data_IF_990317827606
#
_entry.id   IF_990317827606
#
_cell.length_a   1.000
_cell.length_b   1.000
_cell.length_c   1.000
_cell.angle_alpha   90.00
_cell.angle_beta   90.00
_cell.angle_gamma   90.00
#
_symmetry.space_group_name_H-M   'P 1'
#
loop_
_entity.id
_entity.type
_entity.pdbx_description
1 polymer ?
#
# COMPACT_ATOMS: atom_id res chain seq x y z
N UNK A 1 -57.66 -70.39 37.42
CA UNK A 1 -58.01 -70.05 38.22
C UNK A 1 -57.10 -69.71 39.30
N UNK A 2 -56.44 -68.85 40.11
CA UNK A 2 -55.71 -68.61 41.34
C UNK A 2 -54.09 -68.30 41.14
N UNK A 3 -53.24 -67.60 41.12
CA UNK A 3 -52.27 -66.65 41.06
C UNK A 3 -51.76 -67.14 42.37
N UNK A 4 -49.86 -67.00 42.11
CA UNK A 4 -49.15 -66.95 42.92
C UNK A 4 -48.20 -65.96 43.13
N UNK A 5 -47.69 -65.41 44.53
CA UNK A 5 -46.56 -65.09 44.40
C UNK A 5 -45.93 -63.51 43.41
N UNK A 6 -45.43 -62.96 44.37
CA UNK A 6 -44.76 -61.79 44.80
C UNK A 6 -43.01 -62.28 44.86
N UNK A 7 -41.79 -61.95 44.53
CA UNK A 7 -40.65 -61.78 44.84
C UNK A 7 -39.87 -60.62 43.93
N UNK A 8 -39.36 -59.59 44.48
CA UNK A 8 -38.57 -58.50 43.83
C UNK A 8 -37.18 -58.86 43.67
N UNK A 9 -36.92 -57.92 42.30
CA UNK A 9 -35.58 -58.27 41.69
C UNK A 9 -34.94 -56.55 41.78
N UNK A 10 -34.01 -56.73 42.73
CA UNK A 10 -32.94 -55.48 42.72
C UNK A 10 -31.80 -55.88 41.56
N UNK A 11 -31.88 -55.11 40.95
CA UNK A 11 -31.01 -55.12 39.74
C UNK A 11 -29.59 -54.31 39.78
N UNK A 12 -28.53 -55.05 40.57
CA UNK A 12 -27.65 -54.64 41.15
C UNK A 12 -26.69 -54.46 39.49
N UNK A 13 -26.62 -52.70 39.40
CA UNK A 13 -25.98 -52.15 37.71
C UNK A 13 -24.49 -52.38 38.16
N UNK A 14 -23.60 -53.10 37.77
CA UNK A 14 -22.19 -53.53 37.75
C UNK A 14 -21.59 -51.97 37.15
N UNK A 15 -20.54 -51.11 38.16
CA UNK A 15 -19.85 -50.26 37.03
C UNK A 15 -18.47 -50.99 36.80
N UNK A 16 -18.42 -51.31 35.42
CA UNK A 16 -16.96 -51.31 35.10
C UNK A 16 -16.14 -50.60 35.22
N UNK A 17 -15.00 -50.04 36.07
CA UNK A 17 -13.98 -49.56 36.38
C UNK A 17 -12.68 -50.04 35.02
N UNK A 18 -12.83 -49.17 34.15
CA UNK A 18 -12.10 -49.20 32.71
C UNK A 18 -10.70 -48.22 33.69
N UNK A 19 -9.80 -49.16 34.10
CA UNK A 19 -8.46 -48.52 34.18
C UNK A 19 -8.03 -48.63 33.27
N UNK A 20 -7.47 -47.22 32.81
CA UNK A 20 -6.87 -46.92 31.63
C UNK A 20 -5.08 -46.93 31.94
N UNK A 21 -4.27 -47.49 31.88
CA UNK A 21 -2.93 -47.39 32.44
C UNK A 21 -2.16 -46.01 31.32
N UNK A 22 -2.51 -45.29 31.91
CA UNK A 22 -1.36 -44.06 31.08
C UNK A 22 -0.83 -43.47 32.44
N UNK A 23 0.25 -43.39 31.97
CA UNK A 23 1.21 -43.02 33.41
C UNK A 23 0.30 -41.73 34.04
N UNK A 24 0.45 -41.73 35.05
CA UNK A 24 -0.14 -40.38 36.20
C UNK A 24 0.66 -39.40 36.49
N UNK A 25 0.73 -38.69 35.77
CA UNK A 25 1.53 -37.15 35.88
C UNK A 25 0.79 -36.82 37.38
N UNK A 26 1.47 -36.62 38.35
CA UNK A 26 0.95 -35.94 39.76
C UNK A 26 0.32 -34.47 39.21
N UNK A 27 -0.30 -33.99 39.55
CA UNK A 27 -0.61 -32.90 39.76
C UNK A 27 0.04 -31.99 40.30
N UNK A 28 0.33 -30.57 39.74
CA UNK A 28 0.95 -29.92 40.11
C UNK A 28 2.43 -29.91 39.48
N UNK A 29 3.00 -30.40 38.73
CA UNK A 29 3.95 -31.11 37.71
C UNK A 29 4.02 -30.51 35.99
N UNK A 30 5.03 -30.62 35.24
CA UNK A 30 4.87 -30.42 34.11
C UNK A 30 4.45 -31.22 33.47
N UNK A 31 3.78 -30.65 32.21
CA UNK A 31 3.38 -31.60 31.01
C UNK A 31 4.09 -32.07 30.11
N UNK A 32 3.94 -33.71 30.15
CA UNK A 32 5.05 -33.79 28.89
C UNK A 32 4.07 -33.30 27.17
N UNK A 33 4.44 -32.80 26.31
CA UNK A 33 3.97 -32.57 25.41
C UNK A 33 3.84 -34.20 24.44
N UNK A 34 2.46 -34.18 23.53
CA UNK A 34 1.73 -35.05 23.07
C UNK A 34 1.35 -36.66 23.64
N UNK A 35 1.36 -36.13 25.13
CA UNK A 35 1.42 -37.48 26.12
C UNK A 35 -0.17 -36.85 26.72
N UNK A 36 -1.26 -37.66 26.58
CA UNK A 36 -2.33 -37.65 27.30
C UNK A 36 -2.22 -37.69 28.72
N UNK A 37 -2.85 -37.16 29.51
CA UNK A 37 -2.79 -37.04 31.01
C UNK A 37 -4.16 -37.63 31.69
N UNK A 38 -4.44 -37.86 32.48
CA UNK A 38 -5.93 -38.08 33.12
C UNK A 38 -5.71 -37.56 34.35
N UNK A 39 -6.94 -37.20 35.40
CA UNK A 39 -7.26 -36.63 36.14
C UNK A 39 -8.76 -36.78 37.20
N UNK A 40 -8.64 -36.80 38.68
CA UNK A 40 -10.25 -36.73 38.81
C UNK A 40 -10.42 -35.32 40.18
N UNK A 41 -10.88 -34.76 39.79
CA UNK A 41 -11.11 -33.48 40.08
C UNK A 41 -12.30 -33.45 41.25
N UNK A 42 -12.52 -33.00 42.90
CA UNK A 42 -13.56 -33.25 43.56
C UNK A 42 -13.98 -31.54 43.43
N UNK A 43 -15.24 -31.47 43.58
CA UNK A 43 -15.71 -29.93 43.60
C UNK A 43 -14.72 -28.97 44.28
N UNK A 44 -14.56 -27.55 43.44
CA UNK A 44 -13.14 -26.91 44.15
C UNK A 44 -12.51 -27.26 43.68
N UNK A 45 -11.88 -28.51 43.51
CA UNK A 45 -10.29 -28.52 42.93
C UNK A 45 -10.18 -28.12 42.03
N UNK A 46 -8.99 -27.79 41.69
CA UNK A 46 -7.97 -27.88 40.69
C UNK A 46 -6.69 -28.42 40.57
N UNK A 47 -6.14 -29.15 39.29
CA UNK A 47 -4.82 -29.30 39.21
C UNK A 47 -4.44 -28.43 37.65
N UNK A 48 -3.19 -28.11 38.26
CA UNK A 48 -2.29 -27.35 37.09
C UNK A 48 -1.18 -28.06 37.09
N UNK A 49 -0.63 -27.79 35.38
CA UNK A 49 0.15 -28.31 34.28
C UNK A 49 1.30 -27.68 34.05
N UNK A 50 2.46 -27.15 34.56
CA UNK A 50 3.62 -26.20 33.69
C UNK A 50 3.86 -26.70 32.53
N UNK A 51 4.08 -26.04 31.52
CA UNK A 51 4.33 -25.71 29.85
C UNK A 51 6.00 -24.61 29.74
N UNK A 52 6.44 -25.76 29.00
CA UNK A 52 7.41 -24.26 27.94
C UNK A 52 7.57 -24.77 26.75
N UNK A 53 7.08 -23.45 26.23
CA UNK A 53 6.98 -23.29 24.86
C UNK A 53 8.41 -22.19 24.57
N UNK A 54 9.33 -23.03 23.22
CA UNK A 54 10.61 -22.84 23.26
C UNK A 54 10.57 -22.08 21.99
N UNK A 55 9.19 -22.14 21.01
CA UNK A 55 9.51 -21.08 19.56
C UNK A 55 8.06 -20.78 19.34
N UNK A 56 8.24 -19.59 19.00
CA UNK A 56 6.57 -19.22 18.12
C UNK A 56 5.71 -20.14 17.83
N UNK A 57 4.60 -20.76 18.25
CA UNK A 57 3.92 -21.77 18.11
C UNK A 57 2.57 -21.74 18.61
N UNK A 58 1.44 -22.55 17.44
CA UNK A 58 0.13 -22.70 17.78
C UNK A 58 -0.06 -23.80 18.70
N UNK A 59 -0.14 -23.19 19.81
CA UNK A 59 -0.62 -24.65 20.82
C UNK A 59 -2.18 -25.29 20.79
N UNK A 60 -2.19 -26.28 20.69
CA UNK A 60 -3.70 -26.85 20.77
C UNK A 60 -3.52 -28.15 22.31
N UNK A 61 -4.92 -27.51 22.51
CA UNK A 61 -5.23 -28.47 23.94
C UNK A 61 -6.52 -29.33 23.35
N UNK A 62 -6.49 -30.46 23.54
CA UNK A 62 -7.38 -31.99 23.44
C UNK A 62 -8.17 -32.17 24.85
N UNK A 63 -9.40 -31.74 25.27
CA UNK A 63 -9.64 -32.16 26.65
C UNK A 63 -10.81 -32.83 26.53
N UNK A 64 -10.66 -33.37 27.54
CA UNK A 64 -12.28 -34.81 27.64
C UNK A 64 -13.09 -34.19 29.35
N UNK A 65 -14.15 -34.10 29.55
CA UNK A 65 -14.60 -33.68 30.87
C UNK A 65 -15.36 -34.37 31.27
N UNK A 66 -15.65 -35.14 32.08
CA UNK A 66 -16.98 -35.78 32.71
C UNK A 66 -17.80 -34.92 33.77
N UNK A 67 -17.44 -33.79 34.01
CA UNK A 67 -17.89 -33.10 35.37
C UNK A 67 -18.89 -32.46 34.98
N UNK A 68 -19.75 -31.72 35.97
CA UNK A 68 -21.30 -31.00 35.80
C UNK A 68 -20.51 -29.23 34.67
N UNK A 69 -19.73 -28.83 35.71
CA UNK A 69 -18.80 -27.84 34.88
C UNK A 69 -17.46 -28.32 35.09
N UNK A 70 -16.45 -28.89 34.35
CA UNK A 70 -14.96 -28.40 33.57
C UNK A 70 -14.56 -27.45 33.20
N UNK A 71 -13.50 -27.02 33.84
CA UNK A 71 -12.98 -25.79 33.06
C UNK A 71 -11.61 -26.07 32.72
N UNK A 72 -11.16 -25.41 31.86
CA UNK A 72 -9.62 -25.75 31.37
C UNK A 72 -9.08 -23.76 31.23
N UNK A 73 -8.47 -23.62 31.84
CA UNK A 73 -7.55 -22.50 31.52
C UNK A 73 -6.21 -22.54 30.63
N UNK A 74 -5.56 -21.68 30.13
CA UNK A 74 -4.25 -21.34 29.67
C UNK A 74 -3.79 -20.37 30.05
N UNK A 75 -2.61 -19.98 30.90
CA UNK A 75 -2.09 -18.68 31.43
C UNK A 75 -0.80 -18.94 31.26
N UNK A 76 -0.81 -17.06 30.60
CA UNK A 76 1.46 -16.42 30.36
C UNK A 76 1.84 -17.24 32.25
N UNK A 77 2.97 -16.91 31.76
CA UNK A 77 3.88 -16.38 33.13
C UNK A 77 3.20 -15.20 34.02
N UNK A 78 2.34 -14.18 32.96
CA UNK A 78 2.36 -13.13 34.03
C UNK A 78 0.70 -13.20 34.52
N UNK A 79 0.29 -14.72 34.47
CA UNK A 79 -0.97 -14.88 34.97
C UNK A 79 -2.28 -14.61 34.25
N UNK A 80 -1.89 -14.30 32.96
CA UNK A 80 -3.10 -13.23 32.14
C UNK A 80 -3.91 -14.88 31.44
N UNK A 81 -4.98 -14.91 31.31
CA UNK A 81 -5.80 -16.17 30.14
C UNK A 81 -5.30 -15.49 29.04
N UNK A 82 -4.87 -16.92 28.37
CA UNK A 82 -4.39 -16.83 26.98
C UNK A 82 -5.87 -17.98 26.17
N UNK A 83 -6.19 -18.80 26.77
CA UNK A 83 -7.32 -19.62 26.47
C UNK A 83 -7.92 -19.89 27.84
N UNK A 84 -9.44 -20.19 27.43
CA UNK A 84 -10.20 -20.50 28.53
C UNK A 84 -11.72 -21.08 27.66
N UNK A 85 -11.89 -22.46 28.93
CA UNK A 85 -12.98 -23.42 27.83
C UNK A 85 -13.77 -24.09 29.27
N UNK A 86 -15.53 -23.96 29.00
CA UNK A 86 -16.00 -24.63 30.40
C UNK A 86 -16.38 -25.69 29.23
N UNK A 87 -16.95 -26.89 30.09
CA UNK A 87 -16.96 -27.88 29.62
C UNK A 87 -18.43 -29.15 30.56
N UNK A 88 -19.48 -28.97 30.26
CA UNK A 88 -20.79 -29.79 30.67
C UNK A 88 -21.05 -31.10 30.10
N UNK A 89 -20.88 -31.99 31.06
CA UNK A 89 -21.18 -33.26 31.14
C UNK A 89 -22.18 -33.58 32.33
N UNK A 90 -22.98 -34.53 31.63
CA UNK A 90 -24.06 -35.60 32.56
C UNK A 90 -22.96 -36.72 33.67
N UNK A 91 -22.06 -36.71 33.27
CA UNK A 91 -20.94 -37.62 33.86
C UNK A 91 -21.28 -39.46 33.29
N UNK A 92 -21.90 -39.50 32.48
CA UNK A 92 -22.21 -40.67 31.33
C UNK A 92 -21.29 -40.53 30.04
N UNK A 93 -21.41 -39.14 29.78
CA UNK A 93 -21.12 -38.89 27.92
C UNK A 93 -19.83 -38.05 29.02
N UNK A 94 -18.50 -38.09 27.89
CA UNK A 94 -17.59 -37.03 28.07
C UNK A 94 -18.17 -35.61 27.32
N UNK A 95 -17.86 -34.41 27.76
CA UNK A 95 -17.72 -33.14 27.10
C UNK A 95 -16.58 -33.40 26.70
N UNK A 96 -16.27 -32.25 25.45
CA UNK A 96 -15.09 -32.53 24.66
C UNK A 96 -14.84 -30.93 23.81
N UNK A 97 -13.48 -30.74 24.18
CA UNK A 97 -13.06 -29.37 23.03
C UNK A 97 -11.79 -29.60 23.11
N UNK A 98 -11.33 -28.89 21.47
CA UNK A 98 -10.07 -28.79 21.16
C UNK A 98 -10.01 -27.10 21.12
N UNK A 99 -8.97 -26.95 21.71
CA UNK A 99 -8.61 -25.32 21.95
C UNK A 99 -7.33 -25.04 21.31
N UNK A 100 -7.10 -24.05 20.30
CA UNK A 100 -6.16 -23.90 20.19
C UNK A 100 -5.69 -22.10 19.98
N UNK A 101 -4.44 -22.06 20.48
CA UNK A 101 -3.91 -20.37 20.26
C UNK A 101 -2.99 -20.12 19.78
N UNK A 102 -2.60 -19.17 19.21
CA UNK A 102 -1.19 -18.61 18.84
C UNK A 102 -0.13 -18.01 20.01
N UNK A 103 0.74 -18.60 20.39
CA UNK A 103 1.73 -17.74 21.44
C UNK A 103 3.34 -17.87 21.18
N UNK A 104 3.35 -17.29 22.00
CA UNK A 104 5.38 -16.75 22.41
C UNK A 104 5.66 -17.62 22.68
N UNK A 105 7.00 -17.76 22.83
CA UNK A 105 8.08 -18.21 23.74
C UNK A 105 7.79 -18.08 24.93
N UNK A 106 8.09 -19.21 25.70
CA UNK A 106 7.62 -18.94 27.48
C UNK A 106 6.94 -19.63 27.63
N UNK A 107 6.87 -19.72 29.63
CA UNK A 107 6.10 -20.65 30.44
C UNK A 107 4.79 -20.27 30.16
N UNK A 108 4.05 -21.24 30.73
CA UNK A 108 2.43 -21.33 30.75
C UNK A 108 1.96 -22.86 31.80
N UNK A 109 1.06 -22.06 32.35
CA UNK A 109 -0.37 -22.59 33.08
C UNK A 109 -0.98 -23.34 32.89
N UNK A 110 -1.48 -24.37 32.53
CA UNK A 110 -2.63 -24.78 32.24
C UNK A 110 -2.96 -25.30 33.46
N UNK A 111 -4.47 -25.40 33.50
CA UNK A 111 -5.15 -24.73 35.00
C UNK A 111 -6.62 -25.76 34.37
N UNK A 112 -6.57 -27.48 35.05
CA UNK A 112 -7.95 -28.10 34.74
C UNK A 112 -8.60 -27.71 36.29
N UNK A 113 -10.08 -27.51 36.92
CA UNK A 113 -11.09 -27.14 37.68
C UNK A 113 -11.76 -27.32 37.74
N UNK A 114 -12.82 -27.68 38.51
CA UNK A 114 -14.54 -28.02 38.70
C UNK A 114 -14.75 -27.01 39.34
N UNK A 115 -16.08 -26.90 39.01
CA UNK A 115 -17.01 -26.06 39.70
C UNK A 115 -17.52 -25.91 41.00
N UNK A 116 -17.79 -25.28 41.68
CA UNK A 116 -17.32 -25.27 43.32
C UNK A 116 -18.76 -25.82 43.30
N UNK A 117 -20.06 -25.68 42.95
CA UNK A 117 -21.06 -26.30 43.11
C UNK A 117 -21.79 -27.69 42.64
N UNK A 118 -20.49 -28.35 41.73
CA UNK A 118 -20.51 -29.77 41.60
C UNK A 118 -20.24 -30.72 42.45
N UNK A 119 -21.48 -31.39 42.18
CA UNK A 119 -22.11 -32.58 43.87
C UNK A 119 -21.15 -33.68 43.63
N UNK A 120 -20.00 -34.25 42.59
CA UNK A 120 -19.36 -34.94 42.70
C UNK A 120 -18.26 -34.99 41.97
N UNK A 121 -17.05 -35.82 41.92
CA UNK A 121 -15.47 -36.10 41.35
C UNK A 121 -16.15 -36.27 40.18
N UNK A 122 -15.18 -35.15 38.97
CA UNK A 122 -15.15 -35.12 37.53
C UNK A 122 -13.91 -35.79 37.01
N UNK A 123 -14.02 -37.04 36.82
CA UNK A 123 -12.88 -37.64 35.78
C UNK A 123 -12.29 -36.36 34.53
N UNK A 124 -10.77 -36.02 33.69
CA UNK A 124 -10.58 -35.33 32.59
C UNK A 124 -9.53 -36.23 32.30
N UNK A 125 -9.05 -35.82 31.08
CA UNK A 125 -8.38 -36.45 30.08
C UNK A 125 -7.80 -35.31 29.21
N UNK A 126 -6.63 -34.77 29.48
CA UNK A 126 -5.91 -33.81 28.81
C UNK A 126 -4.85 -34.09 27.72
N UNK A 127 -4.80 -33.64 26.37
CA UNK A 127 -3.61 -33.74 25.85
C UNK A 127 -3.04 -32.61 24.85
N UNK A 128 -1.92 -32.05 25.31
CA UNK A 128 -1.32 -30.57 24.85
C UNK A 128 -0.32 -31.19 23.63
N UNK A 129 -0.25 -30.56 22.40
CA UNK A 129 0.35 -30.32 21.47
C UNK A 129 0.98 -29.12 21.25
N UNK A 130 2.32 -28.51 20.30
CA UNK A 130 2.78 -27.04 19.84
C UNK A 130 2.99 -27.71 18.32
N UNK A 131 2.28 -27.03 17.38
CA UNK A 131 3.33 -26.71 16.14
C UNK A 131 3.79 -25.57 16.13
N UNK A 132 5.42 -25.33 15.80
CA UNK A 132 6.43 -24.91 15.34
C UNK A 132 5.87 -23.88 14.11
N UNK A 133 5.46 -22.57 14.61
CA UNK A 133 5.47 -21.86 13.75
C UNK A 133 6.77 -20.77 13.02
N UNK A 134 7.10 -20.79 11.96
CA UNK A 134 8.40 -20.36 11.61
C UNK A 134 7.67 -18.69 10.56
N UNK A 135 9.07 -17.59 11.84
CA UNK A 135 8.20 -16.42 11.41
C UNK A 135 10.24 -15.86 10.92
N UNK A 136 9.94 -14.67 10.06
CA UNK A 136 10.98 -14.03 9.39
C UNK A 136 11.24 -12.97 10.63
N UNK A 137 9.52 -12.57 10.75
CA UNK A 137 9.62 -11.31 12.43
C UNK A 137 10.46 -11.27 13.37
N UNK A 138 11.02 -10.02 13.46
CA UNK A 138 11.73 -10.09 14.83
C UNK A 138 11.60 -9.02 15.89
N UNK A 139 11.22 -10.35 17.28
CA UNK A 139 10.10 -9.23 17.99
C UNK A 139 11.40 -8.67 19.01
N UNK A 140 10.89 -7.95 19.62
CA UNK A 140 9.89 -6.86 19.97
C UNK A 140 10.09 -5.99 18.54
N UNK A 141 8.89 -5.35 18.14
CA UNK A 141 9.05 -4.42 17.26
C UNK A 141 7.86 -3.79 17.23
N UNK A 142 6.71 -3.49 18.35
CA UNK A 142 5.46 -2.98 18.75
C UNK A 142 5.37 -2.02 18.85
N UNK A 143 6.66 -0.66 18.55
CA UNK A 143 7.07 0.93 18.42
C UNK A 143 7.81 1.09 17.18
N UNK A 144 7.78 2.26 17.14
CA UNK A 144 8.30 2.95 15.33
C UNK A 144 10.05 2.62 15.95
N UNK A 145 10.07 2.95 17.38
CA UNK A 145 12.11 2.92 17.31
C UNK A 145 12.38 1.42 17.30
N UNK A 146 11.36 0.44 17.89
CA UNK A 146 12.18 -1.04 17.70
C UNK A 146 11.24 -1.80 16.40
N UNK A 147 11.10 -0.90 15.30
CA UNK A 147 10.03 -1.34 14.23
C UNK A 147 11.47 -1.69 13.05
N UNK A 148 11.17 -3.38 12.57
CA UNK A 148 12.02 -3.92 11.77
C UNK A 148 11.70 -3.58 10.37
N UNK A 149 12.93 -3.48 9.97
CA UNK A 149 12.86 -2.73 8.29
C UNK A 149 12.00 -3.76 7.50
N UNK A 150 10.97 -3.62 6.86
CA UNK A 150 10.70 -4.21 5.51
C UNK A 150 11.31 -3.64 4.49
N UNK A 151 12.42 -5.29 3.75
CA UNK A 151 12.64 -4.87 2.58
C UNK A 151 12.12 -4.98 1.31
N UNK A 152 12.28 -3.59 0.52
CA UNK A 152 11.76 -4.43 -0.83
C UNK A 152 11.82 -5.50 -1.57
N UNK A 153 10.77 -6.34 -1.95
CA UNK A 153 10.55 -7.24 -3.11
C UNK A 153 11.07 -8.78 -2.27
N UNK A 154 11.15 -8.85 -0.50
CA UNK A 154 11.22 -9.83 -0.02
C UNK A 154 10.11 -9.72 0.99
N UNK A 155 9.27 -11.06 1.20
CA UNK A 155 8.32 -11.28 2.31
C UNK A 155 8.90 -11.57 3.47
N UNK A 156 7.85 -10.97 4.59
CA UNK A 156 8.38 -11.25 5.95
C UNK A 156 6.85 -12.40 6.75
N UNK A 157 7.34 -12.94 6.93
CA UNK A 157 6.13 -14.07 7.91
C UNK A 157 6.42 -13.26 9.56
N UNK A 158 5.47 -13.40 9.45
CA UNK A 158 4.73 -13.07 10.90
C UNK A 158 3.67 -13.63 11.68
N UNK A 159 3.37 -13.14 13.19
CA UNK A 159 2.21 -14.17 13.53
C UNK A 159 1.78 -12.75 14.97
N UNK A 160 0.47 -12.70 14.79
CA UNK A 160 -0.04 -11.84 16.02
C UNK A 160 -0.22 -12.90 16.92
N UNK A 161 0.42 -12.72 18.15
CA UNK A 161 -0.09 -14.33 18.98
C UNK A 161 -1.13 -13.18 20.17
N UNK A 162 -1.20 -14.25 21.15
CA UNK A 162 -2.06 -14.00 22.35
C UNK A 162 -1.59 -13.08 23.28
N UNK A 163 0.38 -12.90 23.22
CA UNK A 163 0.81 -12.08 23.57
C UNK A 163 0.99 -10.39 22.38
N UNK A 164 1.41 -10.93 21.73
CA UNK A 164 1.38 -9.90 20.85
C UNK A 164 0.97 -9.23 20.04
N UNK A 165 0.27 -8.01 19.93
CA UNK A 165 -1.10 -7.77 19.76
C UNK A 165 -0.87 -6.62 18.07
N UNK A 166 0.51 -6.17 17.82
CA UNK A 166 0.68 -5.16 16.74
C UNK A 166 1.92 -5.65 16.71
N UNK A 167 2.67 -5.69 15.46
CA UNK A 167 3.87 -5.22 14.80
C UNK A 167 3.96 -4.71 13.81
N UNK A 168 5.10 -3.74 13.97
CA UNK A 168 5.68 -2.06 12.81
C UNK A 168 6.54 -2.47 12.37
N UNK A 169 6.52 -2.22 11.06
CA UNK A 169 7.88 -2.30 10.30
C UNK A 169 7.65 -1.04 9.37
N UNK A 170 9.02 -0.59 9.40
CA UNK A 170 10.18 0.86 9.04
C UNK A 170 10.32 0.36 7.40
N UNK A 171 9.20 1.18 6.50
CA UNK A 171 9.74 1.35 5.21
C UNK A 171 10.31 2.87 4.48
N UNK A 172 11.49 2.12 3.93
CA UNK A 172 12.62 3.49 3.93
C UNK A 172 12.36 3.37 2.54
N UNK A 173 11.80 4.61 1.81
CA UNK A 173 11.34 4.93 0.18
C UNK A 173 12.54 6.05 0.24
N UNK A 174 13.07 5.62 -0.76
CA UNK A 174 14.39 6.00 -1.17
C UNK A 174 14.42 7.66 -2.40
N UNK A 175 13.39 7.45 -3.28
CA UNK A 175 12.81 8.43 -4.17
C UNK A 175 11.11 8.06 -4.18
N UNK A 176 11.02 9.41 -4.51
CA UNK A 176 9.60 9.54 -4.99
C UNK A 176 8.71 8.55 -6.07
N UNK A 177 8.02 7.72 -5.58
CA UNK A 177 7.20 6.81 -6.75
C UNK A 177 6.24 6.44 -6.60
N UNK A 178 5.70 5.37 -6.48
CA UNK A 178 4.68 3.87 -6.09
C UNK A 178 4.90 2.79 -5.07
N UNK A 179 4.52 3.17 -3.87
CA UNK A 179 4.76 2.19 -2.38
C UNK A 179 3.95 1.20 -2.94
N UNK A 180 3.59 0.11 -2.89
CA UNK A 180 3.17 -0.98 -3.26
C UNK A 180 3.50 -2.15 -2.19
N UNK A 181 2.02 -2.40 -1.29
CA UNK A 181 2.19 -3.47 0.20
C UNK A 181 1.21 -4.37 -0.45
N UNK A 182 1.56 -5.83 -0.56
CA UNK A 182 0.88 -7.26 -0.33
C UNK A 182 1.16 -7.36 1.05
N UNK A 183 -0.61 -7.99 1.84
CA UNK A 183 -0.59 -8.70 3.11
C UNK A 183 -1.32 -9.66 2.75
N UNK A 184 -1.52 -10.89 3.31
CA UNK A 184 -1.72 -11.62 3.67
C UNK A 184 -2.32 -11.93 4.73
N UNK A 185 -3.35 -12.41 5.59
CA UNK A 185 -3.47 -12.24 7.08
C UNK A 185 -3.94 -13.51 7.08
N UNK A 186 -4.18 -14.68 8.18
CA UNK A 186 -4.90 -15.65 8.68
C UNK A 186 -5.15 -15.61 9.93
N UNK A 187 -5.90 -14.55 10.15
CA UNK A 187 -6.29 -14.68 11.71
C UNK A 187 -7.57 -14.66 11.38
N UNK A 188 -7.73 -15.42 12.62
CA UNK A 188 -9.49 -16.13 13.10
C UNK A 188 -10.45 -14.82 13.22
N UNK A 189 -10.47 -13.45 12.64
CA UNK A 189 -10.65 -12.70 12.55
C UNK A 189 -10.63 -11.24 11.95
N UNK A 190 -10.48 -9.76 12.47
CA UNK A 190 -10.32 -8.56 11.62
C UNK A 190 -8.90 -8.65 12.04
N UNK A 191 -8.16 -8.06 11.08
CA UNK A 191 -7.05 -7.04 11.28
C UNK A 191 -6.93 -6.01 10.99
N UNK A 192 -6.31 -4.73 11.50
CA UNK A 192 -6.15 -3.33 10.90
C UNK A 192 -5.07 -3.49 10.46
N UNK A 193 -4.71 -2.57 8.93
CA UNK A 193 -3.57 -2.35 8.68
C UNK A 193 -3.41 -1.25 8.15
N UNK A 194 -2.48 -0.31 8.47
CA UNK A 194 -2.66 1.08 8.72
C UNK A 194 -1.07 1.11 8.27
N UNK A 195 -0.82 2.79 7.23
CA UNK A 195 0.71 3.11 6.56
C UNK A 195 0.47 4.52 7.22
N UNK A 196 1.59 4.86 7.93
CA UNK A 196 1.79 6.33 8.43
C UNK A 196 2.89 6.78 8.01
N UNK A 197 3.48 8.39 8.31
CA UNK A 197 4.77 8.74 7.63
C UNK A 197 5.60 8.72 8.97
N UNK A 198 6.90 9.46 9.22
CA UNK A 198 7.38 9.54 10.07
C UNK A 198 7.38 11.04 10.96
N UNK A 199 6.03 11.24 10.74
CA UNK A 199 5.30 12.42 12.07
C UNK A 199 3.95 11.72 12.22
N UNK A 200 3.91 10.60 12.22
CA UNK A 200 2.67 9.79 12.39
C UNK A 200 1.30 10.38 12.09
N UNK A 201 1.60 11.17 10.81
CA UNK A 201 0.64 11.39 9.94
C UNK A 201 -0.08 9.92 9.04
N UNK A 202 -1.53 9.79 9.13
CA UNK A 202 -2.06 8.57 8.44
C UNK A 202 -2.07 8.41 6.95
N UNK A 203 -1.23 7.99 6.03
CA UNK A 203 -1.58 7.76 4.61
C UNK A 203 -2.56 6.83 4.64
N UNK A 204 -2.64 6.05 4.91
CA UNK A 204 -4.03 5.10 5.15
C UNK A 204 -4.46 4.05 5.98
N UNK A 205 -5.76 3.92 6.39
CA UNK A 205 -5.93 2.82 6.98
C UNK A 205 -6.87 1.48 6.60
N UNK A 206 -6.70 0.55 6.78
CA UNK A 206 -7.81 -0.63 6.45
C UNK A 206 -8.41 -1.58 7.53
N UNK A 207 -9.55 -1.86 7.26
CA UNK A 207 -9.76 -3.45 8.30
C UNK A 207 -10.07 -4.63 6.95
N UNK A 208 -8.63 -5.87 7.75
CA UNK A 208 -8.95 -7.15 6.82
C UNK A 208 -9.92 -7.99 7.36
N UNK A 209 -10.65 -8.68 6.87
CA UNK A 209 -10.94 -9.68 7.43
C UNK A 209 -10.81 -10.72 6.92
N UNK A 210 -10.41 -11.94 8.23
CA UNK A 210 -9.96 -13.30 7.00
C UNK A 210 -10.27 -14.56 7.79
N UNK A 211 -9.75 -15.92 7.48
CA UNK A 211 -10.18 -16.64 8.52
C UNK A 211 -8.71 -17.99 8.31
N UNK A 212 -8.20 -18.22 9.32
CA UNK A 212 -7.01 -19.71 9.24
C UNK A 212 -6.67 -20.37 8.18
N UNK A 213 -7.95 -20.67 7.21
CA UNK A 213 -7.34 -21.27 6.46
C UNK A 213 -7.78 -20.49 5.29
N UNK A 214 -8.41 -19.69 4.88
CA UNK A 214 -8.71 -18.53 3.60
C UNK A 214 -8.31 -16.86 4.28
N UNK A 215 -7.42 -16.71 3.56
CA UNK A 215 -6.11 -15.75 3.52
C UNK A 215 -7.13 -14.11 3.65
N UNK A 216 -7.67 -13.57 4.58
CA UNK A 216 -7.72 -11.99 3.53
C UNK A 216 -6.46 -11.31 2.74
N UNK A 217 -6.34 -11.34 1.90
CA UNK A 217 -6.07 -10.27 0.64
C UNK A 217 -6.14 -8.58 1.17
N UNK A 218 -5.22 -8.17 0.99
CA UNK A 218 -4.61 -6.63 1.29
C UNK A 218 -3.60 -6.18 -0.01
N UNK A 219 -4.28 -5.48 -1.17
CA UNK A 219 -3.01 -4.98 -2.28
C UNK A 219 -3.74 -3.88 -2.47
N UNK A 220 -2.55 -2.82 -2.02
CA UNK A 220 -2.77 -1.32 -2.33
C UNK A 220 -1.29 -0.61 -2.72
N UNK A 221 -1.30 0.16 -3.58
CA UNK A 221 -0.69 1.18 -4.27
C UNK A 221 -0.67 2.75 -3.94
N UNK A 222 0.68 3.06 -3.54
CA UNK A 222 0.00 4.49 -3.02
C UNK A 222 1.76 5.22 -3.58
N UNK A 223 1.38 6.72 -4.26
CA UNK A 223 2.25 7.30 -4.56
C UNK A 223 2.95 8.52 -3.38
N UNK A 224 4.22 8.11 -2.70
CA UNK A 224 4.44 8.89 -2.07
C UNK A 224 6.18 9.42 -2.01
N UNK A 225 6.15 10.18 -1.22
CA UNK A 225 7.79 11.32 -1.57
C UNK A 225 9.28 10.45 -0.88
N UNK A 226 9.92 10.27 -1.19
CA UNK A 226 10.82 9.79 -1.00
C UNK A 226 11.33 10.30 1.05
N UNK A 227 10.98 9.27 1.97
CA UNK A 227 10.95 9.32 3.49
C UNK A 227 10.82 7.95 3.81
N UNK A 228 10.53 7.74 4.78
CA UNK A 228 10.74 6.71 6.39
C UNK A 228 8.77 6.91 6.50
N UNK A 229 8.65 5.78 6.42
CA UNK A 229 6.86 4.70 6.54
C UNK A 229 6.93 3.80 7.87
N UNK A 230 5.93 3.89 8.12
CA UNK A 230 5.65 3.05 8.96
C UNK A 230 4.10 1.83 8.77
N UNK A 231 4.60 0.85 8.46
CA UNK A 231 3.54 -0.54 8.37
C UNK A 231 2.64 -0.38 9.62
N UNK A 232 2.00 -0.61 10.14
CA UNK A 232 1.36 -1.47 11.42
C UNK A 232 0.07 -2.41 11.04
N UNK A 233 0.30 -3.37 11.41
CA UNK A 233 -0.43 -5.19 11.52
C UNK A 233 -0.74 -5.14 12.89
N UNK A 234 -2.37 -5.23 12.78
CA UNK A 234 -2.89 -5.61 14.70
C UNK A 234 -4.29 -6.39 14.87
N UNK A 235 -4.36 -6.75 15.70
CA UNK A 235 -5.50 -7.44 15.51
C UNK A 235 -6.48 -6.25 16.07
N UNK A 236 -7.57 -7.01 15.90
CA UNK A 236 -8.54 -5.67 16.55
C UNK A 236 -9.66 -6.32 17.75
N UNK A 237 -9.55 -7.45 18.10
CA UNK A 237 -9.74 -8.73 18.95
C UNK A 237 -8.66 -9.33 19.63
N UNK A 238 -9.30 -10.79 20.28
CA UNK A 238 -8.50 -11.70 20.95
C UNK A 238 -7.84 -12.82 20.06
N UNK A 239 -8.23 -12.53 18.48
CA UNK A 239 -7.92 -13.29 17.57
C UNK A 239 -6.74 -13.07 17.06
N UNK A 240 -6.16 -14.32 17.18
CA UNK A 240 -4.49 -14.19 16.83
C UNK A 240 -4.54 -14.79 15.50
N UNK A 241 -2.94 -14.94 15.10
CA UNK A 241 -3.14 -15.55 13.64
C UNK A 241 -1.80 -15.28 12.96
N UNK A 242 -1.75 -15.57 11.68
CA UNK A 242 -0.20 -15.64 11.08
C UNK A 242 -0.32 -14.61 9.93
N UNK A 243 0.28 -13.95 9.08
CA UNK A 243 0.65 -13.15 8.12
C UNK A 243 1.87 -13.12 7.55
N UNK A 244 1.61 -12.67 6.21
CA UNK A 244 2.82 -12.17 5.21
C UNK A 244 2.81 -10.97 4.75
N UNK A 245 3.53 -10.19 4.64
CA UNK A 245 3.87 -8.77 4.27
C UNK A 245 4.88 -8.55 3.44
N UNK A 246 4.56 -7.93 2.47
CA UNK A 246 5.69 -7.70 1.11
C UNK A 246 5.41 -6.21 0.78
N UNK A 247 6.34 -5.37 0.58
CA UNK A 247 6.48 -4.03 0.12
C UNK A 247 7.10 -3.94 -1.29
N UNK A 248 6.67 -3.32 -2.13
CA UNK A 248 7.45 -3.18 -3.38
C UNK A 248 7.48 -1.59 -3.84
N UNK A 249 8.88 -0.81 -4.72
CA UNK A 249 8.65 0.48 -4.82
C UNK A 249 9.34 0.61 -6.57
N UNK A 250 8.21 1.71 -7.06
CA UNK A 250 8.64 1.85 -8.72
C UNK A 250 8.83 3.62 -8.18
N UNK A 251 9.78 3.68 -8.27
CA UNK A 251 10.84 5.50 -8.47
C UNK A 251 9.79 5.70 -9.82
N UNK A 252 9.80 7.34 -9.45
CA UNK A 252 8.85 7.63 -10.68
C UNK A 252 9.89 8.64 -10.66
N UNK A 253 10.25 9.24 -11.91
CA UNK A 253 11.06 10.65 -12.40
C UNK A 253 9.85 11.94 -13.40
N UNK A 254 9.62 12.95 -12.99
CA UNK A 254 9.01 13.69 -13.44
C UNK A 254 10.03 14.64 -13.62
N UNK A 255 9.59 15.81 -14.21
CA UNK A 255 10.29 17.45 -14.24
C UNK A 255 9.88 18.27 -14.29
N UNK A 256 8.75 18.20 -13.35
CA UNK A 256 8.67 19.44 -12.42
C UNK A 256 9.38 19.46 -11.45
N UNK A 257 9.34 21.07 -10.46
CA UNK A 257 10.54 21.70 -9.53
C UNK A 257 9.52 21.78 -8.11
N UNK A 258 9.90 20.93 -7.30
CA UNK A 258 9.06 21.14 -6.12
C UNK A 258 9.36 21.84 -5.07
N UNK A 259 9.47 23.01 -4.22
CA UNK A 259 7.62 23.29 -3.97
C UNK A 259 6.88 24.10 -5.02
N UNK A 260 5.88 23.88 -5.73
CA UNK A 260 5.17 24.29 -6.39
C UNK A 260 3.51 24.60 -6.22
N UNK A 261 2.87 24.51 -4.82
CA UNK A 261 1.48 23.95 -4.20
C UNK A 261 1.04 25.35 -4.19
N UNK A 262 1.53 26.16 -5.19
CA UNK A 262 0.40 27.53 -4.68
C UNK A 262 1.26 28.47 -5.72
N UNK A 263 0.34 29.83 -5.90
CA UNK A 263 0.77 30.85 -6.76
C UNK A 263 2.07 31.69 -6.22
N UNK A 264 2.85 31.62 -5.35
CA UNK A 264 3.79 31.96 -5.02
C UNK A 264 5.13 31.03 -5.75
N UNK A 265 4.78 30.03 -5.63
CA UNK A 265 5.79 29.06 -5.56
C UNK A 265 5.68 28.29 -7.19
N UNK A 266 4.42 28.58 -7.80
CA UNK A 266 4.12 28.47 -9.17
C UNK A 266 5.42 27.80 -10.14
N UNK A 267 5.26 27.03 -10.26
CA UNK A 267 6.11 26.54 -11.58
C UNK A 267 6.37 27.77 -13.04
N UNK A 268 6.98 28.24 -13.28
CA UNK A 268 7.04 28.75 -14.90
C UNK A 268 7.10 28.20 -15.87
N UNK A 269 5.91 28.33 -16.46
CA UNK A 269 5.75 27.59 -17.71
C UNK A 269 6.55 28.09 -18.86
N UNK A 270 7.41 27.41 -19.80
CA UNK A 270 7.64 27.61 -21.19
C UNK A 270 6.20 26.71 -22.22
N UNK A 271 6.25 27.15 -23.13
CA UNK A 271 5.31 26.94 -24.26
C UNK A 271 5.71 25.95 -24.80
N UNK A 272 5.24 24.99 -25.51
CA UNK A 272 5.73 23.79 -26.55
C UNK A 272 6.33 22.85 -25.41
N UNK A 273 6.94 23.12 -24.35
CA UNK A 273 7.53 22.10 -23.74
C UNK A 273 6.61 21.36 -23.02
N UNK A 274 7.05 19.63 -23.12
CA UNK A 274 6.38 19.11 -22.01
C UNK A 274 6.37 18.69 -20.40
N UNK A 275 5.49 19.03 -19.69
CA UNK A 275 5.47 18.28 -18.40
C UNK A 275 5.31 17.40 -17.82
N UNK A 276 5.59 16.64 -17.02
CA UNK A 276 5.76 15.87 -16.22
C UNK A 276 5.53 16.05 -15.04
N UNK A 277 3.88 15.39 -13.86
CA UNK A 277 4.65 15.83 -12.42
C UNK A 277 3.69 14.61 -11.68
N UNK A 278 4.21 14.28 -10.82
CA UNK A 278 3.42 13.62 -9.59
C UNK A 278 2.96 14.41 -8.10
N UNK A 279 1.45 14.01 -8.42
CA UNK A 279 0.55 14.49 -7.01
C UNK A 279 1.05 12.95 -6.21
N UNK A 280 1.04 13.19 -4.88
CA UNK A 280 1.94 12.54 -3.89
C UNK A 280 0.69 12.11 -2.67
N UNK A 281 0.98 11.26 -2.00
CA UNK A 281 -0.18 11.76 -0.82
C UNK A 281 0.12 13.05 0.08
N UNK A 282 1.25 13.16 -0.18
CA UNK A 282 1.98 14.46 0.81
C UNK A 282 1.85 15.75 -0.43
N UNK A 283 1.85 15.76 -1.33
CA UNK A 283 1.34 16.75 -2.86
C UNK A 283 -0.08 16.66 -3.47
N UNK A 284 -0.74 17.43 -3.29
CA UNK A 284 -2.35 17.59 -3.84
C UNK A 284 -2.15 18.43 -5.02
N UNK A 285 -1.38 19.55 -5.61
CA UNK A 285 -1.65 20.14 -5.98
C UNK A 285 -0.34 21.23 -6.82
N UNK A 286 -0.46 21.10 -8.03
CA UNK A 286 0.93 21.73 -8.87
C UNK A 286 0.24 23.39 -9.44
N UNK A 287 1.06 24.25 -9.34
CA UNK A 287 0.68 25.32 -9.93
C UNK A 287 1.56 25.66 -10.94
N UNK A 288 1.31 26.30 -11.97
CA UNK A 288 1.97 26.62 -13.23
C UNK A 288 1.78 27.89 -13.66
N UNK A 289 2.63 28.78 -13.26
CA UNK A 289 2.65 30.19 -14.26
C UNK A 289 2.50 30.46 -15.73
N UNK A 290 1.41 31.27 -16.41
CA UNK A 290 1.58 31.37 -17.35
C UNK A 290 1.32 32.64 -17.69
N UNK A 291 2.30 33.41 -18.46
CA UNK A 291 2.33 34.81 -18.98
C UNK A 291 2.11 35.05 -20.60
N UNK A 292 1.52 35.84 -20.94
CA UNK A 292 0.63 35.80 -22.00
C UNK A 292 0.95 37.56 -22.85
N UNK A 293 1.54 37.69 -23.86
CA UNK A 293 2.15 38.90 -23.91
C UNK A 293 1.16 39.43 -24.95
N UNK A 294 0.49 38.60 -25.50
CA UNK A 294 -1.67 39.77 -26.24
C UNK A 294 -1.90 38.54 -25.85
N UNK A 295 -3.39 38.95 -25.99
CA UNK A 295 -4.65 38.34 -26.27
C UNK A 295 -4.24 36.65 -27.34
N UNK A 296 -4.23 36.01 -26.24
CA UNK A 296 -4.19 34.26 -27.15
C UNK A 296 -5.11 33.31 -26.62
N UNK A 297 -5.23 31.85 -27.45
CA UNK A 297 -5.68 30.94 -27.57
C UNK A 297 -4.81 30.15 -26.84
N UNK A 298 -4.72 29.62 -25.79
CA UNK A 298 -4.02 28.29 -25.39
C UNK A 298 -4.55 27.04 -25.24
N UNK A 299 -3.69 26.16 -25.98
CA UNK A 299 -4.35 24.88 -26.09
C UNK A 299 -3.68 24.13 -25.27
N UNK A 300 -3.88 23.54 -24.35
CA UNK A 300 -3.57 22.53 -23.43
C UNK A 300 -4.18 21.04 -23.56
N UNK A 301 -3.00 19.95 -23.97
CA UNK A 301 -2.86 18.44 -23.51
C UNK A 301 -2.49 17.51 -22.51
N UNK A 302 -3.28 17.20 -21.59
CA UNK A 302 -3.05 16.79 -20.73
C UNK A 302 -3.41 15.15 -20.26
N UNK A 303 -2.40 14.31 -20.03
CA UNK A 303 -3.14 13.06 -19.99
C UNK A 303 -2.53 12.75 -18.07
N UNK A 304 -3.66 12.11 -17.61
CA UNK A 304 -3.88 12.12 -16.88
C UNK A 304 -3.41 10.31 -16.46
N UNK A 305 -2.97 9.67 -15.10
CA UNK A 305 -3.11 8.33 -14.74
C UNK A 305 -3.52 8.07 -13.17
N UNK A 306 -4.30 9.01 -13.25
CA UNK A 306 -4.87 9.47 -12.00
C UNK A 306 -6.44 9.01 -11.60
N UNK A 307 -6.75 7.83 -10.69
CA UNK A 307 -7.94 6.90 -10.37
C UNK A 307 -8.28 7.01 -9.39
N UNK A 308 -9.84 7.66 -9.37
CA UNK A 308 -10.86 8.30 -10.33
C UNK A 308 -10.85 9.49 -10.50
N UNK A 309 -9.69 10.33 -10.04
CA UNK A 309 -10.45 11.87 -10.63
C UNK A 309 -8.54 12.55 -10.00
N UNK A 310 -8.46 13.61 -11.41
CA UNK A 310 -8.06 14.53 -10.88
C UNK A 310 -8.31 16.03 -11.75
N UNK A 311 -7.72 17.38 -11.53
CA UNK A 311 -8.88 18.35 -11.56
C UNK A 311 -7.93 18.83 -12.23
N UNK A 312 -8.00 19.69 -13.24
CA UNK A 312 -7.17 21.05 -14.10
C UNK A 312 -8.26 22.28 -14.08
N UNK A 313 -7.30 22.96 -13.44
CA UNK A 313 -8.39 24.37 -13.00
C UNK A 313 -7.50 25.35 -13.93
N UNK A 314 -7.62 26.47 -14.57
CA UNK A 314 -7.48 27.58 -14.88
C UNK A 314 -8.09 28.92 -13.96
N UNK A 315 -6.77 29.55 -13.21
CA UNK A 315 -7.44 31.17 -12.75
C UNK A 315 -6.66 31.88 -12.76
N UNK A 316 -7.42 33.05 -12.62
CA UNK A 316 -6.72 34.84 -12.56
C UNK A 316 -5.68 34.54 -11.28
N UNK A 317 -5.28 36.24 -11.23
CA UNK A 317 -4.06 36.19 -10.01
C UNK A 317 -5.08 36.43 -9.13
N UNK A 318 -6.20 37.04 -9.00
CA UNK A 318 -7.62 36.98 -7.56
C UNK A 318 -7.65 34.98 -7.22
N UNK A 319 -7.37 34.65 -8.10
CA UNK A 319 -7.70 32.38 -7.86
C UNK A 319 -8.92 33.12 -8.55
N UNK A 320 -9.63 33.66 -9.10
CA UNK A 320 -11.02 33.44 -10.03
C UNK A 320 -10.96 32.34 -10.82
N UNK A 321 -11.75 31.21 -10.95
CA UNK A 321 -11.64 30.02 -12.07
C UNK A 321 -12.46 30.55 -13.27
N UNK A 322 -11.48 29.99 -14.37
CA UNK A 322 -11.86 30.37 -15.82
C UNK A 322 -12.04 29.30 -16.36
N UNK A 323 -11.30 28.33 -16.09
CA UNK A 323 -11.99 26.69 -16.46
C UNK A 323 -11.47 26.05 -15.76
N UNK A 324 -12.47 24.86 -15.88
CA UNK A 324 -12.26 23.35 -14.76
C UNK A 324 -12.84 22.43 -15.27
N UNK A 325 -11.72 21.19 -15.42
CA UNK A 325 -12.42 19.64 -15.61
C UNK A 325 -12.06 19.07 -14.56
N UNK A 326 -12.21 18.06 -14.35
CA UNK A 326 -12.23 16.83 -14.10
C UNK A 326 -11.41 15.80 -14.86
N UNK A 327 -10.77 15.30 -14.65
CA UNK A 327 -9.98 13.69 -15.37
C UNK A 327 -10.13 12.82 -15.10
N UNK A 328 -10.55 11.59 -15.38
CA UNK A 328 -9.78 10.24 -14.62
C UNK A 328 -8.75 9.39 -15.74
N UNK A 329 -7.78 8.68 -15.05
CA UNK A 329 -7.18 8.04 -15.82
C UNK A 329 -6.44 6.61 -14.69
N UNK A 330 -5.76 5.47 -15.74
CA UNK A 330 -4.86 4.66 -14.84
C UNK A 330 -3.37 4.56 -15.86
N UNK A 331 -3.00 3.72 -14.96
CA UNK A 331 -1.38 3.33 -16.13
C UNK A 331 -1.87 2.29 -16.96
N UNK A 332 -2.63 1.81 -17.24
CA UNK A 332 -3.36 0.49 -17.93
C UNK A 332 -3.89 1.43 -19.29
N UNK A 333 -4.88 2.42 -18.75
CA UNK A 333 -6.00 3.19 -19.78
C UNK A 333 -5.73 4.82 -19.13
N UNK A 334 -4.87 5.16 -20.11
CA UNK A 334 -4.22 6.83 -19.62
C UNK A 334 -5.96 7.66 -19.62
N UNK A 335 -6.04 8.53 -19.08
CA UNK A 335 -6.81 9.47 -19.27
C UNK A 335 -6.42 10.68 -19.95
N UNK A 336 -7.06 10.84 -21.09
CA UNK A 336 -6.14 12.29 -21.74
C UNK A 336 -7.18 13.40 -22.25
N UNK A 337 -7.44 14.73 -21.97
CA UNK A 337 -8.11 15.62 -22.27
C UNK A 337 -7.36 16.65 -23.25
N UNK A 338 -7.85 17.50 -24.98
CA UNK A 338 -7.21 18.61 -24.90
C UNK A 338 -8.15 19.34 -25.33
N UNK A 339 -7.94 20.67 -25.16
CA UNK A 339 -8.76 21.92 -25.26
C UNK A 339 -8.36 22.83 -25.24
N UNK A 340 -8.97 24.37 -25.83
CA UNK A 340 -8.13 25.44 -25.55
C UNK A 340 -9.54 26.44 -24.99
N UNK A 341 -8.13 27.46 -24.43
CA UNK A 341 -9.32 28.54 -23.85
C UNK A 341 -8.48 29.84 -24.35
N UNK A 342 -9.20 30.87 -24.64
CA UNK A 342 -8.83 31.79 -25.31
C UNK A 342 -8.86 32.97 -23.99
N UNK A 343 -7.65 33.89 -24.12
CA UNK A 343 -7.29 34.69 -22.38
C UNK A 343 -6.62 35.92 -23.21
N UNK A 344 -7.36 36.72 -22.39
CA UNK A 344 -6.81 38.25 -22.97
C UNK A 344 -4.68 38.07 -22.55
N UNK A 345 -4.23 39.71 -22.61
CA UNK A 345 -2.91 39.51 -21.82
C UNK A 345 -2.98 39.59 -20.39
N UNK A 346 -2.32 38.58 -19.98
CA UNK A 346 -2.05 38.83 -18.58
C UNK A 346 -1.15 37.90 -17.76
N UNK A 347 -1.49 37.83 -16.70
CA UNK A 347 -0.51 36.36 -15.86
C UNK A 347 -2.03 35.54 -15.26
N UNK A 348 -1.99 34.34 -15.50
CA UNK A 348 -2.74 33.70 -15.03
C UNK A 348 -1.54 31.98 -14.54
N UNK A 349 -2.94 31.03 -13.93
CA UNK A 349 -2.11 30.06 -12.87
C UNK A 349 -3.11 28.77 -13.92
N UNK A 350 -2.03 27.45 -13.99
CA UNK A 350 -2.51 26.46 -14.77
C UNK A 350 -2.69 25.40 -13.41
N UNK A 351 -3.41 25.04 -12.88
CA UNK A 351 -3.34 24.25 -11.92
C UNK A 351 -4.08 22.81 -11.82
N UNK A 352 -3.28 21.66 -11.65
CA UNK A 352 -3.40 20.49 -11.66
C UNK A 352 -3.63 19.78 -10.16
N UNK A 353 -4.25 19.08 -9.89
CA UNK A 353 -4.75 18.65 -8.03
C UNK A 353 -5.41 17.47 -8.07
N UNK A 354 -5.66 17.18 -6.86
CA UNK A 354 -5.91 15.77 -6.44
C UNK A 354 -6.25 15.96 -4.67
N UNK A 355 -7.54 15.81 -4.40
CA UNK A 355 -7.31 15.76 -3.02
C UNK A 355 -7.33 14.29 -2.19
N UNK A 356 -8.05 13.80 -2.99
CA UNK A 356 -7.85 11.94 -2.24
C UNK A 356 -7.00 11.18 -3.17
N UNK A 357 -6.08 11.07 -4.24
CA UNK A 357 -5.84 10.29 -5.03
C UNK A 357 -4.42 10.52 -5.43
N UNK A 358 -3.64 9.50 -5.67
CA UNK A 358 -2.00 9.95 -5.41
C UNK A 358 -1.68 9.26 -7.59
N UNK A 359 -0.56 9.95 -8.50
CA UNK A 359 -0.47 9.48 -9.29
C UNK A 359 0.47 10.68 -10.02
N UNK A 360 0.51 10.17 -11.12
CA UNK A 360 1.60 11.08 -12.30
C UNK A 360 0.46 11.35 -13.21
N UNK A 361 0.77 12.51 -13.84
CA UNK A 361 0.35 13.21 -15.20
C UNK A 361 1.42 13.48 -15.86
N UNK A 362 1.61 13.97 -17.18
CA UNK A 362 1.38 15.00 -18.18
C UNK A 362 0.92 15.99 -18.81
N UNK A 363 1.35 16.78 -18.78
CA UNK A 363 0.69 17.85 -20.47
C UNK A 363 1.55 18.85 -21.10
N UNK A 364 1.04 19.36 -21.95
CA UNK A 364 2.00 20.10 -22.70
C UNK A 364 0.44 21.27 -23.17
N UNK A 365 1.53 22.68 -22.88
CA UNK A 365 0.56 23.79 -23.71
C UNK A 365 1.58 24.52 -24.84
N UNK A 366 0.54 24.69 -25.41
CA UNK A 366 0.87 25.27 -26.47
C UNK A 366 -0.04 27.16 -27.65
N UNK A 367 0.56 27.98 -27.30
CA UNK A 367 0.06 29.04 -28.22
C UNK A 367 0.89 29.32 -29.44
N UNK A 368 0.63 28.73 -30.72
CA UNK A 368 0.91 28.39 -31.70
C UNK A 368 0.91 30.17 -32.76
N UNK A 369 -0.29 30.97 -32.37
CA UNK A 369 0.30 32.23 -32.86
C UNK A 369 1.27 33.30 -32.30
N UNK A 370 1.70 32.69 -31.02
CA UNK A 370 3.22 33.51 -29.95
C UNK A 370 4.00 32.51 -30.76
N UNK A 371 4.22 31.47 -31.67
CA UNK A 371 5.32 31.27 -32.37
C UNK A 371 6.31 31.85 -33.45
N UNK A 372 7.41 32.47 -33.71
CA UNK A 372 7.61 32.93 -34.64
C UNK A 372 7.27 32.73 -35.88
N UNK A 373 6.51 33.78 -37.00
CA UNK A 373 6.38 33.55 -38.46
C UNK A 373 7.77 33.67 -38.92
N UNK A 374 7.89 32.69 -40.15
CA UNK A 374 9.17 32.00 -40.54
C UNK A 374 8.64 31.95 -42.27
N UNK A 375 9.43 32.68 -43.36
CA UNK A 375 9.28 33.16 -44.38
C UNK A 375 11.08 32.84 -44.77
N UNK A 376 11.12 32.83 -46.15
CA UNK A 376 11.91 32.14 -46.48
C UNK A 376 12.18 32.45 -48.19
N UNK A 377 13.07 32.74 -48.48
CA UNK A 377 13.32 33.29 -49.77
C UNK A 377 13.87 32.07 -50.78
N UNK A 378 13.54 32.07 -52.14
CA UNK A 378 13.59 30.62 -52.81
C UNK A 378 14.65 30.68 -53.19
N UNK A 379 15.18 29.73 -53.34
CA UNK A 379 16.33 29.28 -53.09
C UNK A 379 16.76 28.17 -54.82
N UNK A 380 17.44 29.21 -55.39
CA UNK A 380 17.73 28.82 -56.73
C UNK A 380 19.44 28.18 -56.90
N UNK A 381 19.81 26.93 -58.04
CA UNK A 381 20.77 26.77 -58.07
C UNK A 381 21.85 27.62 -57.93
N UNK A 382 23.03 27.32 -57.81
CA UNK A 382 24.04 28.48 -58.07
C UNK A 382 24.11 29.30 -56.64
N UNK A 383 22.94 29.18 -55.94
CA UNK A 383 22.77 30.75 -54.58
C UNK A 383 23.33 29.69 -53.38
N UNK A 384 24.91 30.59 -53.33
CA UNK A 384 25.32 30.22 -51.92
C UNK A 384 24.76 30.79 -50.38
N UNK A 385 23.26 30.77 -50.51
CA UNK A 385 22.90 31.78 -49.50
C UNK A 385 21.48 31.28 -49.31
N UNK A 386 21.19 31.22 -47.79
CA UNK A 386 19.55 31.02 -47.57
C UNK A 386 18.91 32.40 -46.80
N UNK A 387 18.16 33.14 -47.59
CA UNK A 387 17.87 34.48 -47.17
C UNK A 387 16.11 34.71 -46.11
N UNK A 388 16.25 35.40 -45.71
CA UNK A 388 14.35 35.51 -45.49
C UNK A 388 14.49 36.03 -43.89
N UNK A 389 13.00 36.18 -43.54
CA UNK A 389 12.28 36.99 -42.27
C UNK A 389 11.68 36.03 -41.12
N UNK A 390 11.96 36.39 -40.23
CA UNK A 390 11.23 36.20 -38.94
C UNK A 390 10.77 37.31 -37.90
N UNK A 391 10.66 37.10 -36.75
CA UNK A 391 10.48 37.90 -35.52
C UNK A 391 12.48 38.28 -35.35
N UNK A 392 12.26 39.35 -35.00
CA UNK A 392 13.56 40.13 -34.26
C UNK A 392 14.13 39.15 -33.59
N UNK A 393 15.10 39.01 -33.26
CA UNK A 393 16.41 38.20 -32.28
C UNK A 393 15.35 36.86 -31.99
N UNK A 394 14.87 36.36 -33.12
CA UNK A 394 14.36 34.75 -32.76
C UNK A 394 15.71 33.64 -33.64
N UNK A 395 15.73 33.20 -33.29
CA UNK A 395 17.06 31.88 -33.12
C UNK A 395 16.58 31.36 -34.85
N UNK A 396 17.36 31.31 -35.69
CA UNK A 396 17.07 30.61 -36.87
C UNK A 396 18.09 30.00 -36.77
N UNK A 397 17.78 28.33 -37.35
CA UNK A 397 18.91 27.57 -37.95
C UNK A 397 18.82 26.92 -38.92
N UNK A 398 19.64 26.90 -39.83
CA UNK A 398 19.46 26.34 -41.12
C UNK A 398 20.02 24.89 -41.32
N UNK A 399 19.56 23.96 -42.08
CA UNK A 399 20.17 22.62 -41.55
C UNK A 399 20.39 22.21 -43.47
N UNK A 400 21.22 21.93 -43.55
CA UNK A 400 21.68 21.28 -45.24
C UNK A 400 22.51 20.44 -44.85
N UNK A 401 22.71 19.10 -46.30
CA UNK A 401 23.57 17.90 -45.93
C UNK A 401 23.83 17.45 -44.37
N UNK A 402 23.21 17.25 -43.21
CA UNK A 402 23.29 17.00 -42.21
C UNK A 402 24.27 17.90 -41.30
N UNK A 403 24.51 19.12 -41.84
CA UNK A 403 25.11 20.42 -41.33
C UNK A 403 24.26 21.43 -40.87
N UNK A 404 24.41 22.20 -39.60
CA UNK A 404 23.38 23.09 -39.14
C UNK A 404 24.41 24.25 -38.72
N UNK A 405 23.69 25.50 -39.30
CA UNK A 405 23.93 26.86 -38.94
C UNK A 405 23.10 27.22 -38.31
N UNK A 406 23.80 28.70 -37.00
CA UNK A 406 22.77 29.29 -36.11
C UNK A 406 23.24 30.35 -36.16
N UNK A 407 22.11 31.22 -36.22
CA UNK A 407 22.11 32.67 -35.73
C UNK A 407 20.97 33.51 -35.33
N UNK A 408 20.89 34.28 -35.33
CA UNK A 408 19.64 35.46 -34.16
C UNK A 408 19.48 36.50 -35.84
N UNK A 409 18.11 36.19 -36.02
CA UNK A 409 17.88 37.24 -37.02
C UNK A 409 17.82 38.43 -36.32
N UNK A 410 17.86 39.78 -37.53
CA UNK A 410 18.58 41.29 -36.76
C UNK A 410 16.90 41.83 -36.31
N UNK A 411 17.34 42.83 -35.63
CA UNK A 411 16.30 43.90 -35.67
C UNK A 411 15.00 43.98 -36.52
N UNK A 412 15.53 44.21 -37.75
CA UNK A 412 14.54 43.81 -38.77
C UNK A 412 13.37 42.61 -39.01
N UNK A 413 14.08 41.38 -38.12
CA UNK A 413 13.83 40.27 -38.57
C UNK A 413 14.27 39.63 -39.76
N UNK A 414 15.73 40.46 -40.13
CA UNK A 414 15.85 39.33 -41.27
C UNK A 414 16.87 38.74 -40.81
N UNK A 415 17.25 37.35 -41.47
CA UNK A 415 18.40 36.58 -41.65
C UNK A 415 19.08 36.09 -42.89
N UNK A 416 20.41 35.82 -42.54
CA UNK A 416 21.15 35.20 -44.26
C UNK A 416 22.03 34.18 -43.93
N UNK A 417 22.20 33.09 -44.40
CA UNK A 417 23.09 32.19 -44.03
C UNK A 417 23.57 32.02 -45.38
N UNK A 418 25.49 32.42 -45.27
CA UNK A 418 26.40 31.60 -46.46
C UNK A 418 26.20 30.01 -46.13
N UNK A 419 25.97 29.03 -47.18
CA UNK A 419 25.93 28.06 -47.65
C UNK A 419 26.75 27.53 -49.11
N UNK A 420 27.15 26.60 -48.89
CA UNK A 420 27.35 25.28 -49.78
C UNK A 420 26.33 25.41 -50.93
N UNK A 421 27.10 25.30 -52.32
CA UNK A 421 26.28 25.24 -53.31
C UNK A 421 25.75 24.27 -53.68
N UNK A 422 24.68 23.98 -53.64
CA UNK A 422 23.50 22.90 -53.57
C UNK A 422 22.90 23.01 -54.91
N UNK A 423 22.27 20.93 -55.34
CA UNK A 423 21.74 20.89 -56.50
C UNK A 423 20.63 21.31 -56.65
N UNK A 424 19.51 21.50 -57.39
CA UNK A 424 18.36 21.35 -57.49
C UNK A 424 17.72 20.26 -57.31
N UNK A 425 16.67 20.15 -56.46
CA UNK A 425 16.25 19.32 -54.95
C UNK A 425 16.34 19.08 -54.03
N UNK A 426 17.86 20.00 -53.91
CA UNK A 426 18.26 19.51 -52.45
C UNK A 426 17.22 20.14 -51.40
N UNK A 427 17.39 19.40 -50.57
CA UNK A 427 16.26 20.15 -49.16
C UNK A 427 16.72 20.34 -47.85
N UNK A 428 16.56 21.76 -47.51
CA UNK A 428 16.80 22.80 -46.79
C UNK A 428 15.88 23.03 -45.73
N UNK A 429 15.88 22.44 -44.44
CA UNK A 429 15.07 22.33 -43.26
C UNK A 429 15.91 23.94 -42.34
N UNK A 430 14.71 25.00 -42.31
CA UNK A 430 14.73 25.82 -41.60
C UNK A 430 14.09 26.37 -40.60
N UNK A 431 14.45 26.52 -39.12
CA UNK A 431 13.54 26.68 -38.32
C UNK A 431 13.52 27.49 -37.40
N UNK A 432 13.05 29.06 -36.99
CA UNK A 432 12.86 29.98 -36.39
C UNK A 432 12.15 29.21 -34.70
N UNK A 433 13.22 29.96 -33.55
CA UNK A 433 12.51 29.67 -32.33
C UNK A 433 12.51 31.19 -31.46
N UNK A 434 11.53 31.18 -31.01
CA UNK A 434 11.45 32.27 -29.70
C UNK A 434 11.04 31.46 -28.42
N UNK A 435 10.99 32.47 -27.03
CA UNK A 435 10.88 31.91 -26.05
C UNK A 435 8.95 31.10 -26.10
N UNK A 436 8.57 30.82 -26.77
CA UNK A 436 7.33 30.46 -26.47
C UNK A 436 6.91 29.20 -27.88
N UNK A 437 8.01 28.96 -28.23
CA UNK A 437 8.36 27.35 -29.04
C UNK A 437 9.16 27.90 -30.87
N UNK A 438 8.74 27.18 -31.58
CA UNK A 438 9.68 26.75 -32.67
C UNK A 438 8.74 26.55 -34.15
N UNK A 439 9.23 27.31 -35.23
CA UNK A 439 8.43 27.42 -36.58
C UNK A 439 9.59 26.48 -37.69
N UNK A 440 9.50 25.59 -38.16
CA UNK A 440 9.90 24.90 -39.00
C UNK A 440 9.08 24.45 -40.60
N UNK A 441 10.78 25.04 -41.08
CA UNK A 441 10.04 24.77 -43.18
C UNK A 441 10.83 23.48 -43.73
N UNK A 442 10.39 23.11 -44.50
CA UNK A 442 11.20 22.59 -45.63
C UNK A 442 11.09 23.32 -46.85
N UNK A 443 12.30 23.79 -47.66
CA UNK A 443 12.42 24.55 -48.93
C UNK A 443 13.33 23.29 -49.88
N UNK A 444 12.99 23.63 -51.26
CA UNK A 444 13.88 22.58 -52.12
C UNK A 444 14.52 23.84 -53.12
N UNK A 445 15.68 23.40 -53.23
CA UNK A 445 16.63 24.16 -54.08
C UNK A 445 16.06 23.82 -55.95
N UNK A 446 15.29 25.19 -56.16
CA UNK A 446 14.39 25.34 -57.69
C UNK A 446 15.41 25.50 -58.43
N UNK A 447 15.36 25.67 -59.50
CA UNK A 447 15.79 26.22 -61.05
C UNK A 447 16.50 27.50 -60.79
#
# INVERSE_FOLDING_TARGET
MNGIRMIGRASVLSLLLIIWSGGAVEADGPLVWDQQVSGVLKPNEAEKYDLTVTRPSKLTVDVSGFGENTRVSLQDERGKQVLYQSLTSDGVRPAQAVLSEYVEPGNYRLVVSEYILSKRPAAYTLRATAETITTDDQEPNNGTLEAQVLPFQQAIRGMLSAQDEKDIYQVNVPKNGNLSLAIDTYLRGNATISLTDSLNENVFSSYLVSEEKSPGKFRRAVYVEAGTYFLTLSRTSTQTGRYQVQAAMQPVTTNEQEPNDGVLEATRLLFAQSYSGLLTWQDHHDYYRVTLPKKSQVTFDVTTMIDPSMTIEWTDPMNKSLYYRSLSGSEKTPGRWKDSLELPKGIYYFRIGSTYYSGYYRFRMTASHLFPVLQINPVKTGVRQVSGTTEKNATVRVTINQRTYTQKANQKGRFTFSLPTAKRGTKITVSSENRYGKTTKQIYVTR
#
